data_IF_171240810012
#
_entry.id   IF_171240810012
#
_cell.length_a   1.000
_cell.length_b   1.000
_cell.length_c   1.000
_cell.angle_alpha   90.00
_cell.angle_beta   90.00
_cell.angle_gamma   90.00
#
_symmetry.space_group_name_H-M   'P 1'
#
loop_
_entity.id
_entity.type
_entity.pdbx_description
1 polymer ?
#
# COMPACT_ATOMS: atom_id res chain seq x y z
N UNK A 1 7.46 -23.32 -39.44
CA UNK A 1 8.19 -23.07 -38.21
C UNK A 1 8.92 -22.00 -37.94
N UNK A 2 8.89 -20.94 -37.47
CA UNK A 2 10.08 -20.10 -37.52
C UNK A 2 9.53 -19.59 -36.55
N UNK A 3 10.49 -19.18 -35.61
CA UNK A 3 10.89 -18.48 -34.47
C UNK A 3 10.45 -16.88 -34.53
N UNK A 4 9.36 -16.61 -34.88
CA UNK A 4 10.02 -14.68 -34.77
C UNK A 4 10.25 -13.92 -33.41
N UNK A 5 11.87 -13.82 -33.52
CA UNK A 5 12.82 -13.60 -32.93
C UNK A 5 12.30 -11.92 -32.33
N UNK A 6 11.56 -12.03 -31.08
CA UNK A 6 11.39 -10.83 -30.40
C UNK A 6 12.33 -9.74 -30.73
N UNK A 7 11.69 -8.59 -31.21
CA UNK A 7 12.62 -7.21 -31.26
C UNK A 7 13.39 -6.70 -30.42
N UNK A 8 14.84 -6.60 -30.53
CA UNK A 8 15.90 -6.48 -29.85
C UNK A 8 15.98 -4.91 -29.32
N UNK A 9 15.11 -4.17 -29.34
CA UNK A 9 14.15 -3.01 -29.02
C UNK A 9 13.79 -3.02 -27.32
N UNK A 10 13.67 -3.98 -26.79
CA UNK A 10 13.18 -4.29 -25.38
C UNK A 10 14.03 -4.84 -25.01
N UNK A 11 15.46 -5.41 -25.13
CA UNK A 11 16.65 -5.12 -24.43
C UNK A 11 17.01 -4.24 -23.37
N UNK A 12 15.83 -3.39 -22.66
CA UNK A 12 16.31 -2.14 -21.98
C UNK A 12 17.83 -2.95 -21.25
N UNK A 13 18.29 -2.01 -21.19
CA UNK A 13 20.15 -2.02 -20.68
C UNK A 13 19.85 -1.96 -19.35
N UNK A 14 20.06 -2.67 -18.49
CA UNK A 14 19.42 -2.97 -16.94
C UNK A 14 20.03 -1.81 -15.96
N UNK A 15 21.35 -1.02 -16.44
CA UNK A 15 22.43 -0.17 -15.94
C UNK A 15 20.97 1.02 -15.91
N UNK A 16 20.09 1.31 -16.80
CA UNK A 16 19.41 2.87 -17.28
C UNK A 16 18.57 2.99 -15.94
N UNK A 17 17.98 2.03 -15.95
CA UNK A 17 16.63 2.42 -14.51
C UNK A 17 17.01 2.37 -13.09
N UNK A 18 18.33 1.41 -13.11
CA UNK A 18 19.33 1.65 -11.93
C UNK A 18 20.17 3.21 -11.88
N UNK A 19 20.51 3.70 -12.53
CA UNK A 19 20.74 5.02 -12.11
C UNK A 19 20.13 5.91 -12.21
N UNK A 20 18.82 6.14 -13.06
CA UNK A 20 17.60 6.74 -12.70
C UNK A 20 16.95 6.81 -11.09
N UNK A 21 17.12 5.69 -10.89
CA UNK A 21 16.50 5.63 -8.97
C UNK A 21 18.03 6.76 -8.46
N UNK A 22 19.12 6.12 -8.68
CA UNK A 22 20.32 6.36 -8.02
C UNK A 22 20.19 7.82 -8.40
N UNK A 23 20.14 8.74 -9.17
CA UNK A 23 19.91 9.94 -9.01
C UNK A 23 18.77 10.85 -8.34
N UNK A 24 17.73 10.22 -8.60
CA UNK A 24 16.15 10.74 -7.87
C UNK A 24 16.60 10.83 -6.31
N UNK A 25 16.94 9.06 -5.88
CA UNK A 25 17.73 9.42 -4.33
C UNK A 25 18.41 10.16 -3.84
N UNK A 26 19.42 10.73 -4.99
CA UNK A 26 20.67 11.71 -4.88
C UNK A 26 19.86 13.04 -4.67
N UNK A 27 18.71 13.32 -5.35
CA UNK A 27 18.46 14.79 -5.16
C UNK A 27 17.47 15.10 -4.05
N UNK A 28 16.48 13.92 -3.72
CA UNK A 28 15.59 13.49 -2.58
C UNK A 28 16.86 13.70 -1.50
N UNK A 29 17.58 12.90 -1.53
CA UNK A 29 19.04 13.12 -0.29
C UNK A 29 19.56 14.54 0.19
N UNK A 30 20.04 15.00 -0.92
CA UNK A 30 20.26 16.42 -0.83
C UNK A 30 19.13 17.52 -0.40
N UNK A 31 17.74 17.33 -1.11
CA UNK A 31 17.11 18.32 -0.16
C UNK A 31 16.96 18.07 1.14
N UNK A 32 16.64 16.64 1.62
CA UNK A 32 16.36 16.70 3.08
C UNK A 32 17.34 16.51 3.60
N UNK A 33 18.74 16.65 3.56
CA UNK A 33 19.79 17.06 4.16
C UNK A 33 20.06 19.00 3.91
N UNK A 34 19.39 19.31 2.94
CA UNK A 34 18.98 21.11 3.23
C UNK A 34 18.04 21.22 4.01
N UNK A 35 17.13 20.27 4.60
CA UNK A 35 16.04 20.67 4.56
C UNK A 35 16.53 20.12 6.50
N UNK A 36 16.68 19.13 6.94
CA UNK A 36 17.53 18.95 8.20
C UNK A 36 18.46 19.78 8.75
N UNK A 37 19.53 20.40 8.07
CA UNK A 37 20.52 21.36 8.04
C UNK A 37 19.85 22.48 8.39
N UNK A 38 18.65 23.11 8.01
CA UNK A 38 17.97 24.28 8.20
C UNK A 38 17.02 23.92 9.34
N UNK A 39 16.27 22.88 9.37
CA UNK A 39 16.33 23.11 10.68
C UNK A 39 16.82 22.78 12.28
N UNK A 40 18.49 22.57 12.10
CA UNK A 40 18.65 21.78 12.95
C UNK A 40 19.92 23.80 13.16
N UNK A 41 19.81 24.73 12.70
CA UNK A 41 20.20 25.68 12.18
C UNK A 41 19.24 26.86 13.20
N UNK A 42 17.86 26.34 13.22
CA UNK A 42 16.75 27.02 13.81
C UNK A 42 16.80 26.69 15.78
N UNK A 43 17.65 25.54 15.82
CA UNK A 43 17.27 25.45 17.51
C UNK A 43 16.76 24.39 17.33
N UNK A 44 17.59 23.33 16.75
CA UNK A 44 17.79 21.75 16.80
C UNK A 44 17.54 21.57 18.31
N UNK A 45 16.75 20.24 18.50
CA UNK A 45 17.27 19.45 19.84
C UNK A 45 18.35 18.29 19.26
N UNK A 46 19.27 18.39 20.36
CA UNK A 46 20.59 16.91 19.36
C UNK A 46 20.39 16.13 18.97
N UNK A 47 19.49 15.35 18.46
CA UNK A 47 19.61 13.79 17.81
C UNK A 47 18.78 14.43 16.12
N UNK A 48 18.15 15.65 15.79
CA UNK A 48 17.23 15.83 14.93
C UNK A 48 18.37 15.01 13.61
N UNK A 49 19.44 14.99 13.83
CA UNK A 49 20.35 14.51 12.65
C UNK A 49 19.71 12.89 12.07
N UNK A 50 19.57 12.02 13.59
CA UNK A 50 18.81 10.58 13.32
C UNK A 50 18.12 10.16 12.47
N UNK A 51 16.93 10.70 11.87
CA UNK A 51 15.93 10.86 10.98
C UNK A 51 16.59 10.56 9.53
N UNK A 52 17.56 11.72 9.28
CA UNK A 52 18.45 11.48 8.54
C UNK A 52 19.19 10.74 8.05
N UNK A 53 20.23 9.85 8.66
CA UNK A 53 21.15 8.92 8.76
C UNK A 53 20.09 7.56 8.33
N UNK A 54 18.84 7.25 9.38
CA UNK A 54 18.26 6.32 9.04
C UNK A 54 17.91 6.33 7.83
N UNK A 55 16.93 7.70 7.22
CA UNK A 55 16.46 7.25 5.77
C UNK A 55 17.34 7.21 4.70
N UNK A 56 19.12 7.85 4.99
CA UNK A 56 19.88 7.27 4.14
C UNK A 56 20.59 5.62 3.88
N UNK A 57 20.44 5.46 5.42
CA UNK A 57 21.03 3.83 5.39
C UNK A 57 19.70 3.00 4.73
N UNK A 58 18.25 3.37 5.17
CA UNK A 58 17.53 2.65 4.69
C UNK A 58 17.42 2.86 2.63
N UNK A 59 17.34 4.14 2.34
CA UNK A 59 17.79 4.55 0.60
C UNK A 59 18.61 3.04 0.17
N UNK A 60 19.78 3.05 0.75
CA UNK A 60 21.02 2.94 0.53
C UNK A 60 20.51 1.20 0.66
N UNK A 61 20.44 0.95 1.58
CA UNK A 61 19.77 -0.70 1.68
C UNK A 61 18.61 -1.43 0.52
N UNK A 62 17.99 -0.54 0.42
CA UNK A 62 16.69 -0.41 -0.43
C UNK A 62 17.20 -0.60 -1.52
N UNK A 63 17.67 0.57 -2.27
CA UNK A 63 18.08 0.53 -3.21
C UNK A 63 19.18 -0.79 -3.63
N UNK A 64 20.39 -1.39 -2.85
CA UNK A 64 20.98 -2.20 -2.99
C UNK A 64 19.76 -3.90 -3.43
N UNK A 65 19.27 -3.80 -2.24
CA UNK A 65 18.34 -4.83 -2.38
C UNK A 65 17.76 -5.33 -3.78
N UNK A 66 16.71 -3.81 -4.02
CA UNK A 66 16.18 -4.21 -5.00
C UNK A 66 16.45 -4.11 -6.53
N UNK A 67 18.19 -3.37 -6.71
CA UNK A 67 18.67 -3.63 -7.97
C UNK A 67 18.91 -5.38 -8.30
N UNK A 68 19.55 -5.52 -6.74
CA UNK A 68 20.17 -6.78 -6.66
C UNK A 68 19.03 -8.03 -7.28
N UNK A 69 17.40 -7.89 -6.71
CA UNK A 69 16.67 -9.10 -6.78
C UNK A 69 15.90 -8.78 -7.66
N UNK A 70 15.76 -7.72 -8.66
CA UNK A 70 14.37 -7.11 -9.12
C UNK A 70 15.13 -6.40 -10.14
N UNK A 71 15.96 -6.56 -11.00
CA UNK A 71 16.51 -5.41 -12.51
C UNK A 71 15.81 -4.82 -13.25
N UNK A 72 14.66 -5.73 -13.59
CA UNK A 72 13.43 -4.75 -14.39
C UNK A 72 11.98 -4.24 -13.63
N UNK A 73 12.75 -3.96 -12.59
CA UNK A 73 11.35 -2.56 -11.33
C UNK A 73 11.27 -1.88 -12.13
N UNK A 74 10.07 -0.93 -11.83
CA UNK A 74 10.38 0.50 -12.77
C UNK A 74 11.03 1.55 -11.25
N UNK A 75 11.90 2.39 -11.95
CA UNK A 75 13.00 2.74 -11.00
C UNK A 75 12.52 4.11 -10.44
N UNK A 76 10.95 4.50 -10.43
CA UNK A 76 10.53 5.53 -9.74
C UNK A 76 10.19 5.48 -8.21
N UNK A 77 9.27 4.34 -8.32
CA UNK A 77 8.62 3.95 -7.04
C UNK A 77 8.98 4.04 -5.97
N UNK A 78 9.77 3.25 -5.82
CA UNK A 78 11.34 3.29 -4.73
C UNK A 78 11.98 4.43 -4.15
N UNK A 79 12.24 5.62 -5.03
CA UNK A 79 12.82 6.77 -4.84
C UNK A 79 11.79 7.55 -4.12
N UNK A 80 10.44 7.79 -5.38
CA UNK A 80 9.51 8.66 -4.74
C UNK A 80 8.98 8.51 -3.47
N UNK A 81 8.61 7.10 -2.61
CA UNK A 81 8.19 6.48 -1.95
C UNK A 81 9.12 7.06 -0.59
N UNK A 82 10.85 6.83 -0.99
CA UNK A 82 11.19 7.25 0.01
C UNK A 82 11.44 8.55 0.29
N UNK A 83 11.50 9.65 -0.87
CA UNK A 83 11.56 11.06 -0.81
C UNK A 83 10.11 11.62 -0.12
N UNK A 84 8.83 11.32 -0.12
CA UNK A 84 7.98 11.49 0.27
C UNK A 84 7.93 10.67 1.93
N UNK A 85 8.22 9.76 2.19
CA UNK A 85 8.20 9.28 3.04
C UNK A 85 9.33 9.75 4.40
N UNK A 86 10.52 10.35 4.12
CA UNK A 86 11.67 11.07 4.46
C UNK A 86 10.98 12.38 4.61
N UNK A 87 10.82 13.15 3.74
CA UNK A 87 10.07 14.80 3.89
C UNK A 87 9.14 14.24 5.15
N UNK A 88 8.00 13.31 5.07
CA UNK A 88 6.89 13.55 5.72
C UNK A 88 8.03 13.43 7.22
N UNK A 89 8.66 12.41 7.90
CA UNK A 89 9.84 12.48 8.74
C UNK A 89 9.95 14.04 9.42
N UNK A 90 10.79 14.68 8.50
CA UNK A 90 11.14 15.73 8.88
C UNK A 90 9.80 16.67 9.23
N UNK A 91 8.71 16.89 8.31
CA UNK A 91 7.64 17.36 8.56
C UNK A 91 7.07 17.08 10.32
N UNK A 92 7.17 15.83 10.70
CA UNK A 92 6.56 15.31 12.12
C UNK A 92 7.67 15.96 13.13
N UNK A 93 9.05 15.96 12.86
CA UNK A 93 10.08 16.31 13.39
C UNK A 93 9.55 17.87 14.11
N UNK A 94 9.63 18.73 13.29
CA UNK A 94 8.98 20.01 12.93
C UNK A 94 7.79 20.18 13.91
N UNK A 95 6.99 19.56 13.68
CA UNK A 95 5.54 19.65 14.25
C UNK A 95 5.33 19.40 15.22
N UNK A 96 5.66 17.65 15.38
CA UNK A 96 5.36 16.97 16.95
C UNK A 96 6.69 15.80 17.16
N UNK A 97 7.57 16.48 17.92
CA UNK A 97 9.27 16.07 17.88
C UNK A 97 9.03 14.24 18.13
N UNK A 98 8.00 14.27 19.36
CA UNK A 98 7.87 13.27 19.95
C UNK A 98 7.28 11.74 19.29
N UNK A 99 6.56 12.18 18.47
CA UNK A 99 6.58 11.24 17.09
C UNK A 99 7.36 11.17 16.06
N UNK A 100 8.88 11.76 16.09
CA UNK A 100 9.40 11.61 14.97
C UNK A 100 10.28 10.35 15.10
N UNK A 101 10.82 10.05 16.89
CA UNK A 101 11.82 8.43 16.50
C UNK A 101 10.67 7.24 16.62
N UNK A 102 9.10 7.29 16.00
CA UNK A 102 8.64 6.43 16.14
C UNK A 102 8.19 6.26 14.67
N UNK A 103 8.22 7.65 13.50
CA UNK A 103 7.80 7.78 12.89
C UNK A 103 9.48 7.19 11.89
N UNK A 104 10.75 7.32 12.08
CA UNK A 104 11.71 7.06 11.91
C UNK A 104 12.03 5.27 11.74
N UNK A 105 11.61 4.92 12.88
CA UNK A 105 11.12 3.19 13.25
C UNK A 105 10.62 2.75 11.86
N UNK A 106 8.85 3.12 11.74
CA UNK A 106 7.91 2.99 11.30
C UNK A 106 8.61 2.72 9.17
N UNK A 107 9.43 4.11 8.90
CA UNK A 107 10.28 4.22 7.82
C UNK A 107 11.39 2.73 8.17
N UNK A 108 12.13 2.54 8.53
CA UNK A 108 12.57 0.69 8.72
C UNK A 108 11.91 -0.39 8.93
N UNK A 109 11.01 -0.50 9.45
CA UNK A 109 9.47 -0.93 9.07
C UNK A 109 9.37 -1.41 7.59
N UNK A 110 8.50 -0.05 6.84
CA UNK A 110 8.05 0.28 5.83
C UNK A 110 9.40 -0.58 4.71
N UNK A 111 10.51 -0.38 4.44
CA UNK A 111 11.61 -0.74 4.01
C UNK A 111 11.79 -2.57 4.08
N UNK A 112 11.77 -2.60 5.22
CA UNK A 112 11.77 -4.26 5.48
C UNK A 112 10.48 -5.03 4.87
N UNK A 113 9.18 -4.25 5.09
CA UNK A 113 7.68 -4.67 5.05
C UNK A 113 8.24 -4.82 3.07
N UNK A 114 8.70 -4.05 2.37
CA UNK A 114 8.78 -3.90 1.13
C UNK A 114 9.50 -5.02 0.75
N UNK A 115 10.47 -5.19 1.29
CA UNK A 115 11.89 -5.91 0.50
C UNK A 115 11.02 -7.41 1.28
N UNK A 116 10.51 -8.22 2.25
CA UNK A 116 10.05 -9.21 2.24
C UNK A 116 8.55 -9.69 1.34
N UNK A 117 7.94 -8.56 1.17
CA UNK A 117 6.62 -8.57 0.05
C UNK A 117 6.98 -9.14 -1.15
N UNK A 118 8.54 -8.43 -1.57
CA UNK A 118 9.00 -8.79 -2.64
C UNK A 118 9.88 -10.19 -2.96
N UNK A 119 10.14 -10.39 -1.51
CA UNK A 119 10.92 -11.39 -1.81
C UNK A 119 9.90 -13.16 -2.05
N UNK A 120 8.53 -12.68 -1.39
CA UNK A 120 7.42 -13.54 -1.74
C UNK A 120 7.54 -14.10 -3.12
N UNK A 121 7.69 -15.77 -3.59
CA UNK A 121 7.68 -15.79 -5.00
C UNK A 121 6.39 -16.14 -5.04
N UNK A 122 5.61 -15.54 -6.09
CA UNK A 122 4.31 -16.00 -6.93
C UNK A 122 3.32 -15.01 -5.88
N UNK A 123 3.53 -14.18 -5.26
CA UNK A 123 2.86 -13.43 -3.87
C UNK A 123 1.14 -13.37 -4.97
N UNK A 124 0.87 -12.23 -6.16
CA UNK A 124 0.28 -12.27 -6.84
C UNK A 124 -0.91 -13.36 -7.02
N UNK A 125 -0.64 -14.60 -7.66
CA UNK A 125 -0.62 -15.86 -7.61
C UNK A 125 -1.70 -16.11 -6.73
N UNK A 126 -0.55 -16.38 -5.21
CA UNK A 126 -1.44 -16.74 -3.97
C UNK A 126 -2.32 -15.71 -3.45
N UNK A 127 -2.32 -14.84 -3.68
CA UNK A 127 -3.50 -13.48 -3.02
C UNK A 127 -4.50 -13.89 -4.34
N UNK A 128 -4.22 -14.18 -5.22
CA UNK A 128 -5.97 -14.36 -6.15
C UNK A 128 -6.00 -15.59 -5.62
N UNK A 129 -5.39 -16.82 -5.03
CA UNK A 129 -6.22 -17.90 -4.71
C UNK A 129 -7.10 -17.72 -3.93
N UNK A 130 -6.09 -17.10 -2.62
CA UNK A 130 -6.77 -17.03 -1.73
C UNK A 130 -7.54 -16.14 -1.01
N UNK A 131 -8.11 -15.60 -2.16
CA UNK A 131 -9.03 -13.94 -1.96
C UNK A 131 -9.75 -14.19 -1.10
N UNK A 132 -10.58 -15.26 -1.23
CA UNK A 132 -11.87 -14.94 0.17
C UNK A 132 -11.73 -15.35 1.30
N UNK A 133 -10.54 -16.28 1.82
CA UNK A 133 -9.33 -16.74 2.99
C UNK A 133 -9.49 -15.28 3.34
N UNK A 134 -8.88 -14.18 2.35
CA UNK A 134 -7.88 -13.16 3.18
C UNK A 134 -9.09 -12.19 3.09
N UNK A 135 -10.19 -12.03 2.04
CA UNK A 135 -11.54 -11.43 2.64
C UNK A 135 -12.00 -11.66 3.98
N UNK A 136 -12.46 -12.85 4.64
CA UNK A 136 -13.10 -13.32 5.63
C UNK A 136 -11.89 -13.43 7.06
N UNK A 137 -10.85 -13.00 6.93
CA UNK A 137 -9.82 -13.19 7.46
C UNK A 137 -9.74 -10.92 7.80
N UNK A 138 -9.37 -10.76 7.23
CA UNK A 138 -9.78 -9.24 7.06
C UNK A 138 -10.88 -8.67 8.05
N UNK A 139 -12.34 -9.27 7.22
CA UNK A 139 -13.46 -8.84 7.86
C UNK A 139 -13.62 -9.69 9.31
N UNK A 140 -13.03 -10.30 10.03
CA UNK A 140 -12.71 -11.61 11.06
C UNK A 140 -11.82 -10.25 12.21
N UNK A 141 -10.41 -9.63 11.44
CA UNK A 141 -9.82 -8.77 12.01
C UNK A 141 -10.40 -7.80 12.38
N UNK A 142 -11.87 -6.66 11.47
CA UNK A 142 -12.82 -5.93 11.86
C UNK A 142 -13.73 -5.93 12.70
N UNK A 143 -13.99 -7.21 13.04
CA UNK A 143 -15.17 -8.15 14.11
C UNK A 143 -14.33 -8.03 15.01
N UNK A 144 -13.20 -8.08 15.23
CA UNK A 144 -12.50 -8.46 16.38
C UNK A 144 -11.67 -6.83 16.91
N UNK A 145 -11.83 -5.95 16.53
CA UNK A 145 -12.02 -4.29 17.27
C UNK A 145 -12.99 -4.07 17.96
N UNK A 146 -14.41 -4.74 17.33
CA UNK A 146 -15.54 -4.46 17.91
C UNK A 146 -15.22 -4.69 18.91
N UNK A 147 -14.46 -6.17 19.49
CA UNK A 147 -14.53 -6.75 21.15
C UNK A 147 -13.58 -6.30 21.52
N UNK A 148 -12.00 -5.66 20.85
CA UNK A 148 -11.21 -5.71 21.15
C UNK A 148 -10.31 -4.26 21.11
N UNK A 149 -11.16 -3.52 20.46
CA UNK A 149 -10.76 -2.46 20.16
C UNK A 149 -10.54 -1.69 21.23
N UNK A 150 -9.32 -0.97 20.70
CA UNK A 150 -8.85 0.73 21.85
C UNK A 150 -8.57 1.65 20.61
N UNK A 151 -8.63 3.44 21.45
CA UNK A 151 -8.44 4.09 20.62
C UNK A 151 -6.77 4.79 21.35
N UNK A 152 -6.16 4.54 20.72
CA UNK A 152 -4.55 5.38 20.81
C UNK A 152 -4.69 6.63 21.32
N UNK A 153 -5.71 7.48 20.99
CA UNK A 153 -5.92 9.09 21.08
C UNK A 153 -6.29 9.26 22.74
N UNK A 154 -6.63 8.13 23.35
CA UNK A 154 -7.43 7.97 24.76
C UNK A 154 -8.88 9.19 24.78
N UNK A 155 -9.24 9.57 23.70
CA UNK A 155 -10.30 10.45 23.86
C UNK A 155 -12.10 9.59 24.17
N UNK A 156 -12.54 10.29 25.24
CA UNK A 156 -13.71 9.58 25.50
C UNK A 156 -14.79 10.06 24.60
N UNK A 157 -15.43 8.20 24.04
CA UNK A 157 -16.28 8.55 22.74
C UNK A 157 -15.55 8.51 21.04
N UNK A 158 -14.31 8.69 21.59
CA UNK A 158 -13.56 8.25 19.98
C UNK A 158 -13.66 6.95 19.46
N UNK A 159 -14.06 6.93 18.34
CA UNK A 159 -14.02 5.00 17.56
C UNK A 159 -13.57 4.17 18.36
N UNK A 160 -13.20 2.89 18.42
CA UNK A 160 -12.40 1.68 18.82
C UNK A 160 -11.83 1.00 17.78
N UNK A 161 -10.87 1.67 16.80
CA UNK A 161 -10.42 1.02 15.75
C UNK A 161 -9.49 0.64 15.54
N UNK A 162 -8.62 0.31 17.28
CA UNK A 162 -6.96 -0.08 16.68
C UNK A 162 -6.95 -1.16 17.75
N UNK A 163 -5.95 -2.52 17.38
CA UNK A 163 -5.77 -2.87 18.21
C UNK A 163 -4.40 -3.30 18.53
N UNK A 164 -4.65 -2.57 19.90
CA UNK A 164 -3.21 -2.29 20.73
C UNK A 164 -2.52 -3.72 21.12
N UNK A 165 -1.24 -3.42 20.93
CA UNK A 165 -0.54 -4.33 21.91
C UNK A 165 0.74 -3.39 22.79
N UNK A 166 0.36 -2.95 23.84
CA UNK A 166 1.41 -2.11 25.11
C UNK A 166 1.58 -0.82 24.08
N UNK A 167 2.74 -0.43 23.37
CA UNK A 167 2.75 0.96 22.96
C UNK A 167 2.95 0.81 21.14
N UNK A 168 1.78 -0.45 20.52
CA UNK A 168 1.86 -0.92 19.17
C UNK A 168 0.58 -0.66 19.29
N UNK A 169 0.40 -0.16 18.11
CA UNK A 169 -1.17 0.18 17.63
C UNK A 169 -1.36 -0.39 15.95
N UNK A 170 -2.26 -1.07 16.07
CA UNK A 170 -2.37 -1.92 14.57
C UNK A 170 -3.65 -1.30 14.08
N UNK A 171 -3.96 -0.96 13.18
CA UNK A 171 -5.06 -0.92 12.74
C UNK A 171 -5.91 -1.66 11.59
N UNK A 172 -6.51 -2.71 11.85
CA UNK A 172 -7.26 -3.95 10.58
C UNK A 172 -7.86 -3.56 9.23
N UNK A 173 -8.02 -2.13 9.31
CA UNK A 173 -8.78 -1.54 8.77
C UNK A 173 -7.81 -1.31 7.08
N UNK A 174 -6.62 -1.02 7.78
CA UNK A 174 -5.63 -0.92 6.84
C UNK A 174 -5.05 -2.17 6.30
N UNK A 175 -5.06 -2.87 6.85
CA UNK A 175 -4.73 -4.33 6.13
C UNK A 175 -5.90 -4.92 4.98
N UNK A 176 -7.41 -4.42 5.52
CA UNK A 176 -8.98 -4.96 4.88
C UNK A 176 -8.62 -3.99 3.34
N UNK A 177 -7.87 -2.86 3.23
CA UNK A 177 -7.99 -2.22 2.11
C UNK A 177 -7.19 -3.21 0.96
N UNK A 178 -6.27 -2.90 1.36
CA UNK A 178 -5.33 -4.09 0.35
C UNK A 178 -5.79 -5.34 0.17
N UNK A 179 -6.43 -6.37 0.95
CA UNK A 179 -7.19 -7.00 1.00
C UNK A 179 -8.16 -6.82 0.22
N UNK A 180 -9.11 -6.07 -0.22
CA UNK A 180 -10.42 -5.57 -0.24
C UNK A 180 -9.94 -5.34 -2.17
N UNK A 181 -8.69 -4.38 -2.47
CA UNK A 181 -8.29 -4.09 -4.00
C UNK A 181 -8.15 -5.80 -4.23
N UNK A 182 -7.22 -6.49 -3.68
CA UNK A 182 -6.70 -8.30 -3.71
C UNK A 182 -8.51 -9.06 -4.57
N UNK A 183 -9.11 -8.95 -3.64
CA UNK A 183 -10.16 -9.56 -3.59
C UNK A 183 -10.87 -9.12 -4.92
N UNK A 184 -11.29 -7.59 -4.95
CA UNK A 184 -12.05 -7.05 -6.44
C UNK A 184 -11.34 -7.27 -7.61
N UNK A 185 -10.14 -6.70 -7.90
CA UNK A 185 -9.43 -7.11 -9.03
C UNK A 185 -9.16 -8.42 -9.26
N UNK A 186 -9.43 -9.51 -8.58
CA UNK A 186 -9.10 -11.06 -8.57
C UNK A 186 -10.40 -11.57 -9.11
N UNK A 187 -12.09 -11.42 -8.61
CA UNK A 187 -13.06 -11.40 -8.73
C UNK A 187 -13.39 -11.01 -10.52
N UNK A 188 -13.12 -9.56 -10.24
CA UNK A 188 -13.65 -9.21 -11.62
C UNK A 188 -12.85 -9.65 -12.95
N UNK A 189 -11.53 -9.99 -12.89
CA UNK A 189 -10.34 -10.55 -13.98
C UNK A 189 -10.98 -11.76 -13.89
N UNK A 190 -11.69 -13.10 -12.91
CA UNK A 190 -12.22 -14.06 -13.30
C UNK A 190 -13.20 -13.61 -14.54
N UNK A 191 -14.11 -13.24 -13.49
CA UNK A 191 -16.03 -13.07 -14.21
C UNK A 191 -15.40 -11.70 -16.03
N UNK A 192 -14.35 -11.88 -16.16
CA UNK A 192 -14.33 -10.89 -17.31
C UNK A 192 -14.49 -11.53 -18.44
N UNK A 193 -13.96 -12.54 -18.90
CA UNK A 193 -14.36 -13.08 -20.16
C UNK A 193 -15.76 -13.43 -20.47
N UNK A 194 -16.91 -14.00 -19.22
CA UNK A 194 -17.98 -13.99 -19.33
C UNK A 194 -19.02 -12.47 -19.51
N UNK A 195 -18.25 -11.29 -19.08
CA UNK A 195 -19.19 -10.06 -18.84
C UNK A 195 -18.39 -9.57 -20.41
N UNK A 196 -17.38 -9.95 -21.36
CA UNK A 196 -16.90 -9.29 -22.48
C UNK A 196 -17.53 -10.21 -23.53
N UNK A 197 -18.20 -11.72 -23.51
CA UNK A 197 -18.68 -12.53 -23.97
C UNK A 197 -20.84 -11.78 -24.19
N UNK A 198 -21.44 -11.46 -23.03
CA UNK A 198 -22.11 -10.72 -22.72
C UNK A 198 -22.41 -8.89 -23.77
N UNK A 199 -21.39 -8.59 -23.93
CA UNK A 199 -21.17 -7.41 -24.67
C UNK A 199 -20.97 -8.07 -25.65
N UNK A 200 -20.47 -8.77 -26.33
CA UNK A 200 -20.37 -8.61 -28.17
C UNK A 200 -21.83 -9.91 -28.59
N UNK A 201 -22.36 -10.19 -27.55
CA UNK A 201 -24.24 -10.96 -28.19
C UNK A 201 -25.19 -9.84 -28.11
N UNK A 202 -25.12 -8.71 -28.77
CA UNK A 202 -25.70 -8.06 -29.77
C UNK A 202 -27.35 -8.36 -30.30
N UNK A 203 -27.73 -8.78 -29.70
CA UNK A 203 -29.17 -9.15 -30.30
C UNK A 203 -30.47 -9.46 -29.31
N UNK A 204 -30.03 -9.75 -27.94
CA UNK A 204 -31.26 -9.71 -27.23
C UNK A 204 -30.83 -8.96 -25.68
N UNK A 205 -31.62 -7.79 -25.87
CA UNK A 205 -31.84 -6.62 -25.02
C UNK A 205 -32.47 -7.44 -23.75
N UNK A 206 -31.59 -7.07 -22.57
CA UNK A 206 -31.90 -7.86 -20.97
C UNK A 206 -31.32 -9.08 -20.74
N UNK A 207 -29.53 -9.10 -21.31
CA UNK A 207 -28.87 -9.75 -20.16
C UNK A 207 -27.90 -9.26 -18.71
N UNK A 208 -29.21 -8.39 -18.10
CA UNK A 208 -29.14 -7.79 -17.02
C UNK A 208 -27.73 -8.66 -15.76
N UNK A 209 -26.66 -8.02 -15.76
CA UNK A 209 -25.80 -8.68 -15.25
C UNK A 209 -26.18 -9.91 -14.35
N UNK A 210 -26.25 -11.41 -14.41
CA UNK A 210 -26.19 -12.57 -13.72
C UNK A 210 -26.26 -11.68 -12.18
N UNK A 211 -27.04 -11.83 -11.56
CA UNK A 211 -27.05 -11.65 -9.71
C UNK A 211 -26.00 -12.62 -9.26
N UNK A 212 -26.06 -13.37 -10.02
CA UNK A 212 -24.68 -14.79 -9.43
C UNK A 212 -23.26 -14.50 -9.74
N UNK A 213 -23.39 -13.25 -10.86
CA UNK A 213 -21.89 -12.71 -11.07
C UNK A 213 -21.64 -11.74 -10.36
N UNK A 214 -22.32 -10.92 -10.09
CA UNK A 214 -22.05 -9.77 -9.38
C UNK A 214 -22.91 -10.28 -7.89
N UNK A 215 -23.38 -10.54 -7.46
CA UNK A 215 -23.78 -10.87 -6.03
C UNK A 215 -22.84 -10.91 -5.06
N UNK A 216 -22.18 -12.31 -5.40
CA UNK A 216 -21.06 -12.02 -4.61
C UNK A 216 -20.08 -11.32 -4.20
N UNK A 217 -19.33 -10.55 -4.97
CA UNK A 217 -18.83 -9.04 -5.45
C UNK A 217 -19.56 -7.90 -4.31
N UNK A 218 -21.17 -7.70 -4.24
CA UNK A 218 -21.61 -6.58 -4.32
C UNK A 218 -21.85 -7.25 -2.43
N UNK A 219 -22.52 -8.18 -2.34
CA UNK A 219 -21.72 -8.86 -1.17
C UNK A 219 -20.72 -8.56 0.18
N UNK A 220 -19.71 -9.08 -0.63
CA UNK A 220 -18.60 -8.80 0.18
C UNK A 220 -18.28 -7.92 0.98
N UNK A 221 -18.31 -6.92 -0.78
CA UNK A 221 -18.08 -5.48 -0.38
C UNK A 221 -18.90 -4.81 0.46
N UNK A 222 -20.16 -4.66 0.19
CA UNK A 222 -21.32 -4.39 0.96
C UNK A 222 -21.20 -4.49 2.56
N UNK A 223 -20.83 -6.02 3.12
CA UNK A 223 -20.30 -6.46 4.56
C UNK A 223 -19.36 -5.53 4.92
N UNK A 224 -18.15 -5.41 4.19
CA UNK A 224 -17.31 -4.59 4.17
C UNK A 224 -17.79 -3.47 4.65
N UNK A 225 -18.32 -2.63 3.92
CA UNK A 225 -18.69 -1.34 3.95
C UNK A 225 -19.46 -1.15 5.29
N UNK A 226 -20.76 -1.63 5.31
CA UNK A 226 -21.77 -1.93 6.47
C UNK A 226 -20.62 -2.16 8.03
N UNK A 227 -19.63 -3.23 8.06
CA UNK A 227 -19.05 -2.98 9.29
C UNK A 227 -18.42 -1.50 9.52
N UNK A 228 -17.98 -0.90 8.69
CA UNK A 228 -17.02 -0.13 8.97
C UNK A 228 -17.80 1.39 9.07
N UNK A 229 -19.12 1.78 8.57
CA UNK A 229 -20.17 2.77 8.35
C UNK A 229 -20.39 2.76 10.08
N UNK A 230 -20.82 1.25 10.67
CA UNK A 230 -21.11 0.58 11.93
C UNK A 230 -19.64 0.77 13.27
N UNK A 231 -18.61 0.63 13.00
CA UNK A 231 -17.49 1.51 13.06
C UNK A 231 -17.01 2.47 13.40
N UNK A 232 -17.77 3.84 13.04
CA UNK A 232 -17.95 4.94 12.84
C UNK A 232 -16.20 5.53 11.69
N UNK A 233 -15.96 4.34 10.97
CA UNK A 233 -14.97 4.61 10.26
C UNK A 233 -15.19 5.15 9.17
N UNK A 234 -15.80 6.33 8.86
CA UNK A 234 -16.53 7.04 7.85
C UNK A 234 -15.23 7.00 6.57
N UNK A 235 -14.18 7.81 7.03
CA UNK A 235 -12.75 7.57 5.86
C UNK A 235 -12.41 6.65 5.34
N UNK A 236 -12.40 5.53 5.72
CA UNK A 236 -12.39 4.13 5.06
C UNK A 236 -13.31 3.75 4.14
N UNK A 237 -14.54 3.80 4.82
CA UNK A 237 -15.71 3.10 4.04
C UNK A 237 -16.05 4.14 2.57
N UNK A 238 -15.69 5.43 2.91
CA UNK A 238 -15.55 6.18 1.29
C UNK A 238 -14.71 5.92 0.90
N UNK A 239 -13.17 5.51 0.83
CA UNK A 239 -11.80 5.21 0.40
C UNK A 239 -12.55 3.49 -0.38
N UNK A 240 -13.11 3.02 0.35
CA UNK A 240 -13.58 1.28 -0.31
C UNK A 240 -14.44 1.38 -1.36
N UNK A 241 -15.90 2.36 -0.84
CA UNK A 241 -16.57 2.95 -2.12
C UNK A 241 -15.92 3.32 -3.22
N UNK A 242 -14.90 4.32 -3.39
CA UNK A 242 -14.40 4.75 -4.47
C UNK A 242 -13.59 3.72 -5.24
N UNK A 243 -12.73 2.98 -4.10
CA UNK A 243 -11.90 1.73 -4.77
C UNK A 243 -12.80 1.07 -5.82
N UNK A 244 -14.07 0.38 -5.09
CA UNK A 244 -15.13 -0.65 -5.51
C UNK A 244 -15.72 0.21 -7.06
N UNK A 245 -15.59 1.57 -7.21
CA UNK A 245 -15.94 2.41 -8.22
C UNK A 245 -15.63 2.27 -9.42
N UNK A 246 -13.81 2.87 -9.31
CA UNK A 246 -12.72 2.65 -9.95
C UNK A 246 -12.54 1.75 -10.78
N UNK A 247 -12.89 0.29 -9.91
CA UNK A 247 -12.31 -1.01 -10.35
C UNK A 247 -13.55 -1.50 -11.20
N UNK A 248 -14.68 -1.19 -10.56
CA UNK A 248 -16.06 -1.39 -11.54
C UNK A 248 -16.17 -0.88 -12.95
N UNK A 249 -16.06 0.60 -12.35
CA UNK A 249 -15.96 1.37 -14.32
C UNK A 249 -15.21 0.88 -15.11
#
# INVERSE_FOLDING_TARGET
MTATSMPQSFRQNPLLPAQAERVLLVIGGVFLTFTTLALIARGAQGRDWLPLLVWIVCALAGHVWLNRNLPWRDPLLFPVAMFLGGWGVIIIERLTPFFAERQTIWLIVGVLALSAVLAVPQLLRKLRDYRYTLLLFGLGLLLATIIFGTNPSGQVGAPQLWLGFNSIFFQPSEVLKIILVVFLASYLAEQYPMLRALQTSTGRQNAGLSPRIIGPMLLMWGLSVNVLIWQRDLGTATLFFIVFLLLFY
#
